data_IF_051851653429
#
_entry.id   IF_051851653429
#
_cell.length_a   1.000
_cell.length_b   1.000
_cell.length_c   1.000
_cell.angle_alpha   90.00
_cell.angle_beta   90.00
_cell.angle_gamma   90.00
#
_symmetry.space_group_name_H-M   'P 1'
#
loop_
_entity.id
_entity.type
_entity.pdbx_description
1 polymer ?
#
# COMPACT_ATOMS: atom_id res chain seq x y z
N UNK A 1 4.17 -0.37 -51.49
CA UNK A 1 4.29 -0.20 -50.09
C UNK A 1 2.74 0.46 -49.32
N UNK A 2 1.66 0.26 -49.50
CA UNK A 2 0.73 0.35 -48.94
C UNK A 2 0.16 -0.92 -48.04
N UNK A 3 0.52 -2.08 -48.61
CA UNK A 3 0.18 -3.47 -47.97
C UNK A 3 0.85 -3.53 -46.25
N UNK A 4 2.22 -3.18 -46.27
CA UNK A 4 3.17 -3.47 -45.33
C UNK A 4 2.63 -2.81 -44.30
N UNK A 5 1.92 -1.46 -44.44
CA UNK A 5 1.65 -0.03 -43.57
C UNK A 5 0.11 -1.30 -42.26
N UNK A 6 -0.59 -1.45 -43.28
CA UNK A 6 -1.68 -2.56 -42.90
C UNK A 6 -1.25 -3.71 -42.07
N UNK A 7 -0.23 -4.20 -42.54
CA UNK A 7 0.23 -5.83 -41.88
C UNK A 7 0.38 -5.55 -40.39
N UNK A 8 1.26 -4.14 -39.93
CA UNK A 8 2.13 -3.40 -39.11
C UNK A 8 1.00 -2.63 -38.04
N UNK A 9 -0.01 -2.41 -38.31
CA UNK A 9 -1.29 -2.11 -37.79
C UNK A 9 -2.06 -3.61 -36.96
N UNK A 10 -2.23 -4.34 -37.85
CA UNK A 10 -2.88 -5.25 -37.43
C UNK A 10 -2.23 -5.94 -36.32
N UNK A 11 -0.64 -5.96 -36.62
CA UNK A 11 0.41 -6.63 -35.59
C UNK A 11 0.33 -5.98 -34.43
N UNK A 12 0.31 -4.99 -34.33
CA UNK A 12 -0.01 -3.88 -32.71
C UNK A 12 -0.84 -4.36 -31.90
N UNK A 13 -1.95 -4.67 -32.53
CA UNK A 13 -3.42 -4.72 -32.32
C UNK A 13 -3.59 -6.19 -31.35
N UNK A 14 -2.74 -7.51 -31.57
CA UNK A 14 -2.50 -8.81 -31.17
C UNK A 14 -1.57 -8.87 -29.70
N UNK A 15 -1.11 -7.78 -29.48
CA UNK A 15 -0.51 -7.84 -28.18
C UNK A 15 -1.31 -8.04 -26.78
N UNK A 16 -1.68 -9.01 -26.28
CA UNK A 16 -2.20 -8.17 -24.84
C UNK A 16 -1.51 -7.95 -23.56
N UNK A 17 -2.41 -6.80 -23.83
CA UNK A 17 -2.15 -5.95 -22.57
C UNK A 17 -2.45 -6.39 -21.66
N UNK A 18 -1.56 -7.19 -20.70
CA UNK A 18 -1.61 -7.62 -19.46
C UNK A 18 -1.85 -6.96 -18.55
N UNK A 19 -2.97 -6.11 -18.12
CA UNK A 19 -3.04 -5.04 -17.24
C UNK A 19 -3.28 -5.47 -15.89
N UNK A 20 -2.27 -6.03 -15.05
CA UNK A 20 -2.58 -6.07 -13.99
C UNK A 20 -2.80 -5.03 -13.02
N UNK A 21 -3.81 -5.22 -12.26
CA UNK A 21 -4.46 -4.39 -11.30
C UNK A 21 -3.15 -3.23 -10.11
N UNK A 22 -2.68 -2.53 -10.69
CA UNK A 22 -1.83 -1.84 -10.30
C UNK A 22 -1.38 -1.26 -9.01
N UNK A 23 -2.99 -1.09 -8.33
CA UNK A 23 -3.35 -0.54 -6.87
C UNK A 23 -3.92 -1.59 -6.12
N UNK A 24 -3.30 -1.85 -5.11
CA UNK A 24 -4.29 -2.30 -3.97
C UNK A 24 -5.41 -1.68 -2.36
N UNK A 25 -5.88 -1.87 -1.95
CA UNK A 25 -6.80 -1.41 -1.20
C UNK A 25 -7.01 -2.32 -0.08
N UNK A 26 -6.86 -2.35 1.01
CA UNK A 26 -7.47 -3.14 2.34
C UNK A 26 -8.06 -2.48 3.18
N UNK A 27 -9.00 -2.98 4.21
CA UNK A 27 -9.99 -2.52 5.07
C UNK A 27 -9.44 -3.16 6.32
N UNK A 28 -9.46 -2.72 7.29
CA UNK A 28 -8.66 -3.16 8.52
C UNK A 28 -9.70 -2.86 9.33
N UNK A 29 -9.83 -4.73 10.03
CA UNK A 29 -11.60 -5.04 10.63
C UNK A 29 -11.62 -4.54 11.41
N UNK A 30 -10.60 -4.05 12.65
CA UNK A 30 -10.38 -3.81 13.92
C UNK A 30 -10.04 -2.54 14.38
N UNK A 31 -11.02 -1.95 15.10
CA UNK A 31 -9.69 -0.76 15.42
C UNK A 31 -8.84 -0.68 16.11
N UNK A 32 -7.31 -0.30 15.31
CA UNK A 32 -6.20 -0.08 15.96
C UNK A 32 -5.85 1.18 16.82
N UNK A 33 -4.71 0.57 16.76
CA UNK A 33 -4.52 2.15 17.89
C UNK A 33 -3.74 3.06 17.49
N UNK A 34 -3.52 3.24 16.41
CA UNK A 34 -3.00 4.44 14.99
C UNK A 34 -4.52 4.45 14.19
N UNK A 35 -5.55 4.23 14.68
CA UNK A 35 -6.78 4.86 13.99
C UNK A 35 -6.92 4.04 12.67
N UNK A 36 -6.46 3.27 11.71
CA UNK A 36 -6.25 3.15 10.50
C UNK A 36 -7.43 2.37 10.14
N UNK A 37 -7.98 2.73 9.12
CA UNK A 37 -8.83 1.92 8.94
C UNK A 37 -8.81 1.38 7.30
N UNK A 38 -8.38 2.21 6.16
CA UNK A 38 -8.30 2.18 4.75
C UNK A 38 -6.62 2.49 4.76
N UNK A 39 -5.96 1.15 4.33
CA UNK A 39 -4.61 1.34 3.77
C UNK A 39 -4.84 0.99 1.90
N UNK A 40 -4.17 2.22 1.29
CA UNK A 40 -4.06 1.64 -0.24
C UNK A 40 -2.81 1.61 -0.97
N UNK A 41 -2.21 0.84 -1.91
CA UNK A 41 -1.07 1.37 -2.49
C UNK A 41 -1.36 1.38 -4.11
N UNK A 42 -0.34 2.02 -4.54
CA UNK A 42 -0.06 1.52 -6.09
C UNK A 42 1.77 0.94 -5.96
N UNK A 43 1.87 -0.45 -6.65
CA UNK A 43 2.88 -1.08 -6.79
C UNK A 43 3.78 -0.40 -7.98
N UNK A 44 3.32 0.02 -8.68
CA UNK A 44 4.08 0.99 -10.28
C UNK A 44 4.34 2.24 -9.56
N UNK A 45 3.89 3.29 -9.15
CA UNK A 45 4.64 4.40 -8.76
C UNK A 45 5.11 4.72 -7.41
N UNK A 46 5.14 3.61 -6.85
CA UNK A 46 5.16 3.33 -5.79
C UNK A 46 4.75 4.53 -4.21
N UNK A 47 3.50 4.90 -4.79
CA UNK A 47 2.72 5.81 -3.77
C UNK A 47 2.06 4.47 -2.51
N UNK A 48 1.67 5.48 -1.42
CA UNK A 48 0.59 4.99 -0.48
C UNK A 48 -0.23 6.02 0.43
N UNK A 49 -1.42 5.23 0.55
CA UNK A 49 -2.48 6.11 1.61
C UNK A 49 -3.10 5.24 2.22
N UNK A 50 -2.89 6.04 4.32
CA UNK A 50 -3.64 5.64 4.83
C UNK A 50 -5.03 6.43 5.10
N UNK A 51 -5.73 5.85 5.41
CA UNK A 51 -7.03 6.51 6.07
C UNK A 51 -7.66 6.28 7.06
N UNK A 52 -8.08 7.35 8.17
CA UNK A 52 -8.37 7.36 9.33
C UNK A 52 -10.38 7.04 9.47
N UNK A 53 -11.12 6.89 10.77
CA UNK A 53 -12.17 6.75 10.69
C UNK A 53 -13.07 8.19 10.64
N UNK A 54 -12.01 9.13 10.28
CA UNK A 54 -12.41 10.77 10.76
C UNK A 54 -12.59 11.42 8.80
N UNK A 55 -12.18 10.34 7.88
CA UNK A 55 -11.64 10.38 6.43
C UNK A 55 -9.94 11.45 6.04
N UNK A 56 -9.33 11.71 7.80
CA UNK A 56 -8.24 12.23 7.04
C UNK A 56 -7.38 11.23 6.71
N UNK A 57 -6.57 11.99 5.39
CA UNK A 57 -6.04 10.95 4.50
C UNK A 57 -4.57 11.07 4.99
N UNK A 58 -3.44 10.00 4.85
CA UNK A 58 -2.26 10.93 4.96
C UNK A 58 -1.46 10.25 3.96
N UNK A 59 -0.43 10.90 2.83
CA UNK A 59 0.20 9.96 1.95
C UNK A 59 1.65 9.40 2.13
N UNK A 60 1.94 8.76 1.22
CA UNK A 60 3.29 8.00 1.44
C UNK A 60 3.97 7.37 0.36
N UNK A 61 4.69 6.62 0.91
CA UNK A 61 5.54 5.52 -0.23
C UNK A 61 5.31 3.73 0.05
N UNK A 62 5.78 3.35 -1.10
CA UNK A 62 5.91 1.83 -0.84
C UNK A 62 7.00 1.85 -0.39
N UNK A 63 8.25 1.44 0.13
CA UNK A 63 9.39 1.34 0.75
C UNK A 63 9.85 -0.35 0.05
N UNK A 64 9.30 -0.96 0.13
CA UNK A 64 9.54 -2.57 -0.29
C UNK A 64 8.52 -3.42 -0.55
N UNK A 65 8.66 -4.20 -1.59
CA UNK A 65 7.70 -5.33 -1.68
C UNK A 65 8.76 -6.72 -2.13
N UNK A 66 7.77 -7.83 -1.82
CA UNK A 66 8.54 -9.17 -2.02
C UNK A 66 7.36 -10.26 -1.85
N UNK A 67 7.93 -11.00 -2.94
CA UNK A 67 6.60 -11.92 -2.86
C UNK A 67 6.92 -13.13 -1.61
N UNK A 68 5.64 -13.49 -0.80
CA UNK A 68 5.59 -14.32 0.51
C UNK A 68 3.65 -14.67 0.34
N UNK A 69 4.18 -16.06 0.08
CA UNK A 69 3.70 -17.58 0.00
C UNK A 69 2.70 -17.11 -1.04
N UNK A 70 1.44 -17.17 -1.43
CA UNK A 70 0.69 -17.19 -2.29
C UNK A 70 0.26 -15.55 -2.86
N UNK A 71 1.23 -14.44 -2.66
CA UNK A 71 1.09 -12.92 -2.57
C UNK A 71 2.46 -12.05 -2.53
N UNK A 72 2.21 -11.13 -2.06
CA UNK A 72 3.22 -10.47 -1.55
C UNK A 72 3.13 -9.31 -0.25
N UNK A 73 4.34 -9.20 0.19
CA UNK A 73 4.57 -8.83 1.78
C UNK A 73 4.73 -7.35 1.10
N UNK A 74 4.35 -6.40 1.42
CA UNK A 74 4.46 -4.77 1.04
C UNK A 74 5.09 -4.15 2.67
N UNK A 75 5.94 -3.17 2.54
CA UNK A 75 6.56 -2.43 3.86
C UNK A 75 5.78 -0.56 3.23
N UNK A 76 5.33 -0.24 3.79
CA UNK A 76 4.59 1.79 3.34
C UNK A 76 5.32 2.67 4.66
N UNK A 77 5.75 3.24 4.44
CA UNK A 77 5.94 4.16 4.66
C UNK A 77 5.58 5.90 4.73
N UNK A 78 4.43 6.13 5.94
CA UNK A 78 4.00 7.20 5.59
C UNK A 78 4.62 8.70 6.40
N UNK A 79 4.48 9.64 6.03
CA UNK A 79 4.92 10.77 6.83
C UNK A 79 3.96 11.80 6.90
N UNK A 80 3.17 12.21 8.27
CA UNK A 80 2.44 12.86 8.24
C UNK A 80 2.83 14.13 8.15
N UNK A 81 2.10 15.25 7.89
CA UNK A 81 2.14 16.24 7.50
C UNK A 81 2.36 17.42 8.59
N UNK A 82 1.43 16.89 9.70
CA UNK A 82 1.31 17.61 10.81
C UNK A 82 1.53 16.61 12.06
N UNK A 83 1.44 16.45 13.11
CA UNK A 83 2.37 14.86 14.34
C UNK A 83 0.03 14.78 14.38
N UNK A 84 -0.06 13.44 14.35
CA UNK A 84 -0.94 12.93 14.47
C UNK A 84 -0.95 11.82 15.55
N UNK A 85 -1.77 12.21 16.86
CA UNK A 85 -1.72 11.23 17.81
C UNK A 85 -0.69 11.23 18.50
N UNK A 86 0.45 12.52 18.45
CA UNK A 86 1.74 12.76 18.39
C UNK A 86 2.61 11.74 17.87
N UNK A 87 2.38 10.96 17.10
CA UNK A 87 3.59 10.64 16.00
C UNK A 87 3.88 12.05 14.65
N UNK A 88 5.25 11.24 14.17
CA UNK A 88 5.30 12.03 12.75
C UNK A 88 5.49 11.57 11.29
N UNK A 89 5.88 9.82 11.95
CA UNK A 89 5.43 8.84 10.77
C UNK A 89 4.51 7.74 11.30
N UNK A 90 4.25 7.03 10.43
CA UNK A 90 4.00 5.66 10.44
C UNK A 90 4.70 4.73 9.33
N UNK A 91 5.38 3.27 9.58
CA UNK A 91 5.61 2.37 8.97
C UNK A 91 4.50 1.70 9.08
N UNK A 92 4.08 0.88 7.48
CA UNK A 92 3.33 -0.51 8.03
C UNK A 92 3.71 -1.45 7.25
N UNK A 93 3.19 -3.15 7.63
CA UNK A 93 3.98 -3.96 6.90
C UNK A 93 2.59 -4.73 6.71
N UNK A 94 2.37 -4.94 5.36
CA UNK A 94 0.75 -5.77 4.96
C UNK A 94 1.61 -6.99 4.20
N UNK A 95 0.44 -8.18 4.75
CA UNK A 95 1.03 -9.68 3.65
C UNK A 95 -0.41 -10.72 3.61
N UNK A 96 -0.81 -11.31 2.97
CA UNK A 96 -1.19 -12.01 2.93
C UNK A 96 -1.53 -13.38 4.05
N UNK A 97 -2.58 -13.72 4.12
CA UNK A 97 -2.89 -15.19 5.06
C UNK A 97 -3.36 -16.01 4.32
N UNK A 98 -4.65 -16.18 3.78
CA UNK A 98 -5.46 -16.54 3.01
C UNK A 98 -6.14 -16.12 1.86
N UNK A 99 -6.59 -16.31 0.28
CA UNK A 99 -7.69 -15.21 -0.26
C UNK A 99 -7.46 -14.34 0.01
N UNK A 100 -8.16 -13.17 0.14
CA UNK A 100 -8.73 -11.73 0.93
C UNK A 100 -7.98 -11.66 1.66
N UNK A 101 -7.84 -12.53 2.81
CA UNK A 101 -7.41 -12.24 4.18
C UNK A 101 -5.58 -11.76 4.43
N UNK A 102 -5.92 -10.74 4.72
CA UNK A 102 -4.08 -10.10 4.88
C UNK A 102 -4.25 -9.96 6.52
N UNK A 103 -3.09 -9.85 6.85
CA UNK A 103 -2.29 -9.41 8.14
C UNK A 103 -1.47 -7.85 7.79
N UNK A 104 -1.80 -6.95 8.75
CA UNK A 104 -1.39 -5.21 8.75
C UNK A 104 -0.49 -5.60 9.93
N UNK A 105 0.67 -4.94 10.34
CA UNK A 105 1.33 -4.64 11.36
C UNK A 105 2.39 -3.09 11.52
N UNK A 106 2.19 -2.94 12.76
CA UNK A 106 2.52 -1.02 11.97
C UNK A 106 3.36 -0.62 13.58
N UNK A 107 3.76 0.65 13.49
CA UNK A 107 4.99 1.09 14.07
C UNK A 107 4.61 3.20 13.87
N UNK A 108 4.15 3.52 14.75
CA UNK A 108 4.56 5.02 14.78
C UNK A 108 5.91 5.44 15.17
N UNK A 109 6.62 6.40 14.76
CA UNK A 109 7.94 7.64 15.02
C UNK A 109 7.25 9.08 15.61
N UNK A 110 8.12 9.44 16.58
CA UNK A 110 8.57 10.42 16.74
C UNK A 110 10.17 11.36 15.70
N UNK A 111 10.00 11.89 15.00
CA UNK A 111 11.24 12.53 13.93
C UNK A 111 11.95 13.11 15.09
N UNK A 112 13.19 12.92 15.79
CA UNK A 112 14.08 14.07 16.22
C UNK A 112 15.47 13.80 16.07
N UNK A 113 16.39 15.20 15.71
CA UNK A 113 17.30 15.40 15.29
C UNK A 113 18.05 14.40 14.39
N UNK A 114 17.22 13.92 13.45
CA UNK A 114 17.37 12.95 12.09
C UNK A 114 17.38 11.65 12.52
N UNK A 115 16.86 11.25 13.70
CA UNK A 115 16.65 10.20 14.04
C UNK A 115 14.83 9.74 14.55
N UNK A 116 14.38 8.24 14.67
CA UNK A 116 13.69 7.74 14.81
C UNK A 116 13.43 7.19 15.72
N UNK A 117 12.32 7.72 16.83
CA UNK A 117 12.17 7.54 18.19
C UNK A 117 10.40 5.90 18.13
N UNK A 118 10.43 5.13 18.63
CA UNK A 118 9.43 4.29 18.15
C UNK A 118 8.34 4.98 19.45
N UNK A 119 7.22 5.09 19.18
CA UNK A 119 5.97 5.99 19.57
C UNK A 119 4.90 4.81 19.77
N UNK A 120 4.43 4.55 18.72
CA UNK A 120 3.36 3.18 19.29
C UNK A 120 3.31 2.20 18.23
N UNK A 121 2.87 1.05 18.55
CA UNK A 121 2.79 -0.29 18.06
C UNK A 121 1.37 -0.70 17.71
N UNK A 122 1.20 -0.76 16.61
CA UNK A 122 0.02 -1.10 15.94
C UNK A 122 -0.21 -2.86 15.86
N UNK A 123 -0.91 -3.76 16.78
CA UNK A 123 -0.57 -5.28 16.91
C UNK A 123 -0.64 -5.88 15.28
N UNK A 124 -0.63 -6.86 15.47
CA UNK A 124 -1.57 -7.88 14.04
C UNK A 124 -2.80 -7.94 14.06
N UNK A 125 -3.44 -7.04 13.34
CA UNK A 125 -4.68 -6.25 12.90
C UNK A 125 -4.68 -7.63 11.58
N UNK A 126 -6.14 -7.85 11.25
CA UNK A 126 -6.66 -8.40 10.06
C UNK A 126 -7.12 -7.63 9.42
N UNK A 127 -6.84 -7.30 7.94
CA UNK A 127 -7.61 -6.70 7.09
C UNK A 127 -8.03 -7.48 5.57
N UNK A 128 -9.19 -6.85 4.99
CA UNK A 128 -9.21 -7.54 3.64
C UNK A 128 -8.92 -6.66 2.64
N UNK A 129 -8.41 -7.76 1.50
CA UNK A 129 -7.35 -6.61 0.52
C UNK A 129 -7.62 -7.09 -0.95
N UNK A 130 -8.39 -6.11 -1.99
CA UNK A 130 -8.86 -5.98 -3.02
C UNK A 130 -7.59 -4.88 -4.19
N UNK A 131 -7.43 -5.91 -5.19
CA UNK A 131 -6.60 -5.39 -6.32
C UNK A 131 -7.60 -4.58 -7.27
N UNK A 132 -7.33 -3.06 -7.29
CA UNK A 132 -8.41 -2.77 -8.10
C UNK A 132 -7.07 -2.32 -9.34
#
# INVERSE_FOLDING_TARGET
MRLLNKAVILALTLLPVTIYATSTICHVKEEDVLGVEVIAWDEQKKTAKISDGFNETHRGIVTYIRKHNDGKKVNLYIKYSKPYFGADAAELIIFPTTGEDFRVIGVTYILKDNKQFLNTFMGNQTAICRNI
#
